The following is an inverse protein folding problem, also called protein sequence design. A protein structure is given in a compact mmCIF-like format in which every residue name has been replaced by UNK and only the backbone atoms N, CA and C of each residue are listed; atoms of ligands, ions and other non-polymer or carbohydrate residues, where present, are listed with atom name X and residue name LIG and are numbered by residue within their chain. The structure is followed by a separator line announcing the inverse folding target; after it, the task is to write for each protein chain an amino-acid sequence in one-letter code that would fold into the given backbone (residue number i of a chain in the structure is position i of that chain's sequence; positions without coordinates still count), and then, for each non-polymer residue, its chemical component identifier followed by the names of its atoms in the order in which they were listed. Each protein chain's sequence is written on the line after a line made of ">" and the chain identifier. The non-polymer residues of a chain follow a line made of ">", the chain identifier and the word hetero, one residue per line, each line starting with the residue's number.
data_IF_671842656547
#
_entry.id   IF_671842656547
#
_cell.length_a   1.000
_cell.length_b   1.000
_cell.length_c   1.000
_cell.angle_alpha   90.00
_cell.angle_beta   90.00
_cell.angle_gamma   90.00
#
_symmetry.space_group_name_H-M   'P 1'
#
loop_
_entity.id
_entity.type
_entity.pdbx_description
1 polymer ?
#
# COMPACT_ATOMS: atom_id res chain seq x y z
N UNK A 1 0.48 -32.64 -15.65
CA UNK A 1 0.97 -31.68 -16.19
C UNK A 1 1.02 -30.95 -14.69
N UNK A 2 1.95 -30.18 -14.23
CA UNK A 2 2.09 -29.69 -13.16
C UNK A 2 1.66 -27.96 -13.31
N UNK A 3 0.65 -27.84 -13.38
CA UNK A 3 -0.17 -26.35 -13.83
C UNK A 3 1.23 -25.26 -12.53
N UNK A 4 1.66 -24.57 -13.52
CA UNK A 4 2.08 -23.18 -13.05
C UNK A 4 1.57 -22.43 -12.19
N UNK A 5 2.10 -22.26 -10.54
CA UNK A 5 1.08 -21.39 -9.61
C UNK A 5 1.12 -20.20 -10.22
N UNK A 6 0.07 -19.32 -10.10
CA UNK A 6 -0.49 -18.12 -10.48
C UNK A 6 0.46 -17.00 -10.50
N UNK A 7 1.06 -17.43 -9.10
CA UNK A 7 2.12 -16.26 -8.46
C UNK A 7 3.12 -16.59 -7.90
N UNK A 8 3.69 -17.84 -9.06
CA UNK A 8 5.06 -18.45 -9.54
C UNK A 8 5.41 -19.12 -7.53
N UNK A 9 7.10 -18.61 -7.21
CA UNK A 9 7.40 -19.41 -6.00
C UNK A 9 7.08 -18.46 -4.90
N UNK A 10 6.95 -19.33 -3.64
CA UNK A 10 6.69 -18.43 -3.00
C UNK A 10 7.70 -18.25 -1.55
N UNK A 11 7.49 -17.21 -1.05
CA UNK A 11 8.77 -17.25 0.00
C UNK A 11 8.51 -17.12 1.47
N UNK A 12 8.43 -18.07 2.46
CA UNK A 12 8.25 -18.01 4.07
C UNK A 12 9.04 -17.45 4.72
N UNK A 13 8.54 -16.37 5.10
CA UNK A 13 9.20 -15.36 6.58
C UNK A 13 8.73 -15.86 7.98
N UNK A 14 9.56 -16.25 8.85
CA UNK A 14 9.16 -15.87 10.16
C UNK A 14 10.29 -15.32 11.10
N UNK A 15 9.53 -14.52 11.81
CA UNK A 15 10.07 -14.04 13.15
C UNK A 15 9.38 -14.36 14.52
N UNK A 16 9.52 -14.93 15.71
CA UNK A 16 8.70 -15.31 16.66
C UNK A 16 7.67 -16.58 16.18
N UNK A 17 6.15 -15.45 16.61
CA UNK A 17 4.79 -15.82 16.28
C UNK A 17 4.88 -15.50 14.92
N UNK A 18 5.56 -14.59 14.26
CA UNK A 18 5.28 -13.82 13.31
C UNK A 18 5.40 -14.66 11.73
N UNK A 19 4.45 -15.22 10.61
CA UNK A 19 4.81 -15.43 9.61
C UNK A 19 4.44 -14.18 8.48
N UNK A 20 5.00 -14.35 7.25
CA UNK A 20 4.69 -13.95 5.94
C UNK A 20 4.90 -14.56 4.92
N UNK A 21 3.77 -14.25 3.71
CA UNK A 21 4.58 -15.06 2.75
C UNK A 21 4.56 -14.11 1.38
N UNK A 22 5.93 -13.68 1.17
CA UNK A 22 5.78 -12.72 -0.26
C UNK A 22 6.04 -13.62 -1.45
N UNK A 23 5.31 -13.55 -2.59
CA UNK A 23 5.26 -13.92 -4.04
C UNK A 23 6.40 -13.88 -5.36
N UNK A 24 6.36 -14.56 -5.69
CA UNK A 24 7.20 -14.21 -7.39
C UNK A 24 6.85 -13.55 -8.26
N UNK A 25 5.54 -13.65 -8.38
CA UNK A 25 5.23 -12.76 -9.47
C UNK A 25 4.54 -11.57 -8.55
N UNK A 26 4.78 -10.35 -8.92
CA UNK A 26 4.36 -8.63 -8.20
C UNK A 26 5.10 -8.37 -7.14
N UNK A 27 5.78 -9.32 -6.82
CA UNK A 27 6.37 -9.60 -5.42
C UNK A 27 5.46 -9.12 -4.23
N UNK A 28 4.45 -9.94 -4.26
CA UNK A 28 3.42 -9.43 -3.55
C UNK A 28 3.30 -10.16 -2.15
N UNK A 29 2.73 -9.14 -1.06
CA UNK A 29 2.36 -9.68 0.17
C UNK A 29 1.40 -10.97 0.23
N UNK A 30 1.31 -12.13 0.13
CA UNK A 30 0.10 -12.79 0.07
C UNK A 30 -0.41 -13.36 1.75
N UNK A 31 0.25 -13.34 2.44
CA UNK A 31 0.07 -13.04 3.75
C UNK A 31 0.66 -12.80 4.78
N UNK A 32 0.47 -12.50 6.09
CA UNK A 32 0.71 -11.91 6.92
C UNK A 32 0.26 -12.26 8.71
N UNK A 33 0.92 -12.94 9.58
CA UNK A 33 -0.21 -13.52 10.63
C UNK A 33 0.91 -13.45 12.05
N UNK A 34 0.09 -12.89 13.28
CA UNK A 34 1.03 -12.75 14.19
C UNK A 34 0.11 -13.43 15.35
N UNK A 35 0.46 -15.07 16.02
CA UNK A 35 0.19 -15.98 16.81
C UNK A 35 -0.84 -16.50 15.90
N UNK A 36 -0.82 -16.84 15.14
CA UNK A 36 -1.74 -17.07 13.99
C UNK A 36 -3.17 -16.52 13.94
N UNK A 37 -3.31 -14.86 13.99
CA UNK A 37 -4.32 -13.86 13.79
C UNK A 37 -3.10 -13.17 12.57
N UNK A 38 -4.19 -13.26 11.34
CA UNK A 38 -4.08 -12.28 10.17
C UNK A 38 -4.05 -11.06 10.59
N UNK A 39 -3.16 -10.43 9.58
CA UNK A 39 -2.71 -9.02 10.20
C UNK A 39 -2.89 -8.65 8.45
N UNK A 40 -3.06 -9.11 7.39
CA UNK A 40 -3.52 -8.88 5.94
C UNK A 40 -4.64 -10.32 5.72
N UNK A 41 -6.33 -9.86 4.96
CA UNK A 41 -6.28 -10.45 4.40
C UNK A 41 -5.60 -11.95 3.42
N UNK A 42 -5.73 -12.84 4.06
CA UNK A 42 -5.04 -13.74 3.40
C UNK A 42 -5.46 -14.14 1.69
N UNK A 43 -4.60 -14.82 0.75
CA UNK A 43 -5.95 -15.42 -0.59
C UNK A 43 -5.16 -16.76 -0.51
N UNK A 44 -5.72 -17.90 -1.62
CA UNK A 44 -5.10 -19.24 -1.91
C UNK A 44 -3.52 -19.50 -2.66
N UNK A 45 -2.62 -20.35 -2.50
CA UNK A 45 -1.52 -20.18 -2.64
C UNK A 45 -1.13 -20.40 -4.33
N UNK A 46 -2.48 -21.35 -4.56
CA UNK A 46 -2.91 -21.36 -6.53
C UNK A 46 -3.86 -20.28 -6.73
N UNK A 47 -3.99 -19.21 -6.03
CA UNK A 47 -5.46 -17.93 -6.59
C UNK A 47 -4.51 -17.14 -7.22
N UNK A 48 -4.70 -16.04 -7.95
CA UNK A 48 -3.92 -15.43 -8.78
C UNK A 48 -4.67 -14.09 -7.13
N UNK A 49 -3.72 -13.10 -7.19
CA UNK A 49 -3.91 -12.20 -6.14
C UNK A 49 -5.73 -11.23 -6.23
N UNK A 50 -6.55 -11.90 -5.93
CA UNK A 50 -7.80 -10.82 -5.77
C UNK A 50 -7.73 -9.34 -5.15
N UNK A 51 -8.28 -8.93 -6.39
CA UNK A 51 -8.47 -6.99 -5.84
C UNK A 51 -6.91 -6.58 -5.34
N UNK A 52 -5.84 -6.71 -6.15
CA UNK A 52 -4.55 -6.02 -6.02
C UNK A 52 -3.75 -6.89 -4.50
N UNK A 53 -4.62 -8.28 -3.87
CA UNK A 53 -3.97 -8.11 -2.18
C UNK A 53 -2.47 -8.75 -2.70
N UNK A 54 -1.59 -7.62 -1.90
CA UNK A 54 -0.20 -7.15 -1.40
C UNK A 54 0.25 -6.73 -2.38
N UNK A 55 0.02 -6.37 -3.47
CA UNK A 55 0.32 -5.51 -4.67
C UNK A 55 1.52 -4.59 -4.59
N UNK A 56 2.20 -4.52 -5.23
CA UNK A 56 3.43 -2.85 -5.65
C UNK A 56 2.53 -2.29 -6.86
N UNK A 57 2.03 -0.96 -6.76
CA UNK A 57 1.87 -0.08 -7.71
C UNK A 57 2.50 0.83 -8.50
N UNK A 58 3.44 -0.04 -9.28
CA UNK A 58 4.74 1.50 -9.76
C UNK A 58 4.57 1.05 -11.39
N UNK A 59 4.79 2.10 -12.50
CA UNK A 59 5.31 3.23 -12.03
C UNK A 59 4.47 4.69 -11.31
N UNK A 60 3.25 4.44 -11.32
CA UNK A 60 2.38 4.94 -10.67
C UNK A 60 1.27 4.08 -9.69
N UNK A 61 0.69 4.58 -8.79
CA UNK A 61 -0.31 4.20 -8.30
C UNK A 61 -1.60 4.60 -8.30
N UNK A 62 -2.50 4.11 -8.57
CA UNK A 62 -4.09 4.29 -9.08
C UNK A 62 -4.34 4.68 -10.40
N UNK A 63 -5.15 5.69 -10.01
CA UNK A 63 -5.79 5.85 -11.81
C UNK A 63 -4.97 7.18 -12.44
N UNK A 64 -4.67 7.02 -14.24
CA UNK A 64 -4.62 8.13 -15.10
C UNK A 64 -5.01 8.09 -15.64
N UNK A 65 -5.93 9.34 -15.96
CA UNK A 65 -6.95 9.75 -17.10
C UNK A 65 -6.03 9.86 -18.63
N UNK A 66 -7.58 8.86 -19.04
CA UNK A 66 -7.29 8.64 -20.82
C UNK A 66 -5.79 7.49 -21.15
N UNK A 67 -4.92 7.31 -19.94
CA UNK A 67 -3.85 6.65 -20.22
C UNK A 67 -3.04 7.86 -20.86
N UNK A 68 -2.97 8.74 -20.66
CA UNK A 68 -2.36 10.11 -21.87
C UNK A 68 -1.91 11.05 -20.45
N UNK A 69 -0.22 11.36 -20.65
CA UNK A 69 0.46 12.34 -19.96
C UNK A 69 1.44 12.76 -20.86
N UNK A 70 2.35 14.04 -20.52
CA UNK A 70 3.39 14.59 -21.21
C UNK A 70 4.43 14.90 -20.24
N UNK A 71 5.70 14.90 -20.17
CA UNK A 71 6.64 14.31 -19.62
C UNK A 71 8.05 15.27 -20.56
N UNK A 72 8.66 16.27 -20.22
CA UNK A 72 9.67 16.44 -20.49
C UNK A 72 9.60 16.67 -22.20
N UNK A 73 8.30 17.03 -22.54
CA UNK A 73 7.97 17.90 -23.51
C UNK A 73 7.51 16.45 -25.01
N UNK A 74 7.49 15.36 -24.31
CA UNK A 74 6.79 14.23 -25.15
C UNK A 74 5.38 13.79 -24.39
N UNK A 75 4.51 13.32 -25.20
CA UNK A 75 3.37 12.73 -24.52
C UNK A 75 3.46 11.57 -25.52
N UNK A 76 3.15 10.83 -24.22
CA UNK A 76 2.86 9.02 -24.05
C UNK A 76 1.71 8.57 -23.78
N UNK A 77 1.21 7.56 -24.31
CA UNK A 77 -0.11 6.52 -24.17
C UNK A 77 0.25 5.42 -23.63
N UNK A 78 -0.58 4.90 -22.48
CA UNK A 78 -0.62 3.73 -21.84
C UNK A 78 -1.62 2.82 -22.16
N UNK A 79 -1.73 1.81 -22.14
CA UNK A 79 -3.02 0.70 -21.90
C UNK A 79 -3.76 1.59 -21.15
N UNK A 80 -5.23 1.30 -21.69
CA UNK A 80 -5.95 1.53 -20.79
C UNK A 80 -7.02 0.28 -19.68
N UNK A 81 -6.27 -0.01 -19.18
CA UNK A 81 -7.25 -1.27 -18.32
C UNK A 81 -8.00 -1.31 -17.16
N UNK A 82 -8.95 0.12 -16.92
CA UNK A 82 -9.71 0.02 -16.61
C UNK A 82 -11.12 0.68 -17.59
N UNK A 83 -11.47 0.14 -18.42
CA UNK A 83 -12.51 0.64 -19.86
C UNK A 83 -13.50 1.33 -19.47
N UNK A 84 -14.10 1.01 -18.39
CA UNK A 84 -15.38 1.31 -18.05
C UNK A 84 -15.53 3.00 -17.43
N UNK A 85 -13.93 3.46 -17.11
CA UNK A 85 -13.81 4.78 -16.34
C UNK A 85 -12.61 5.53 -17.73
N UNK A 86 -12.29 4.58 -18.33
CA UNK A 86 -11.29 4.96 -19.42
C UNK A 86 -9.32 5.45 -18.52
N UNK A 87 -9.37 5.01 -17.78
CA UNK A 87 -8.25 5.13 -16.81
C UNK A 87 -6.95 3.52 -17.55
N UNK A 88 -6.28 4.21 -17.06
CA UNK A 88 -4.61 3.35 -17.01
C UNK A 88 -4.78 3.32 -15.48
N UNK A 89 -4.68 1.90 -14.72
CA UNK A 89 -4.40 1.58 -13.36
C UNK A 89 -3.10 1.40 -13.28
N UNK A 90 -2.85 1.48 -11.72
CA UNK A 90 -2.27 0.64 -11.19
C UNK A 90 -0.44 0.14 -11.32
N UNK A 91 -0.23 0.82 -12.93
CA UNK A 91 1.28 0.12 -13.03
C UNK A 91 1.00 -0.95 -13.94
N UNK A 92 2.63 -1.24 -13.66
CA UNK A 92 3.04 -2.47 -14.46
C UNK A 92 3.38 -3.64 -13.67
N UNK A 93 3.83 -3.71 -12.36
CA UNK A 93 4.92 -4.18 -12.30
C UNK A 93 4.39 -5.43 -10.79
N UNK A 94 2.83 -4.91 -11.11
CA UNK A 94 2.14 -6.21 -10.05
C UNK A 94 1.90 -7.58 -10.71
N UNK A 95 1.35 -7.36 -11.88
CA UNK A 95 1.74 -8.51 -12.86
C UNK A 95 3.02 -9.04 -13.52
N UNK A 96 4.23 -8.80 -13.12
CA UNK A 96 5.55 -9.52 -13.37
C UNK A 96 6.30 -9.98 -12.81
N UNK A 97 7.07 -10.70 -13.31
CA UNK A 97 7.71 -11.71 -12.34
C UNK A 97 9.18 -11.35 -12.34
N UNK A 98 8.91 -11.02 -10.59
CA UNK A 98 9.97 -10.58 -9.80
C UNK A 98 11.46 -11.76 -9.48
N UNK A 99 12.55 -11.45 -9.66
CA UNK A 99 13.63 -12.03 -9.37
C UNK A 99 14.13 -12.19 -7.70
N UNK A 100 14.13 -13.46 -7.25
CA UNK A 100 14.72 -13.25 -5.59
C UNK A 100 16.34 -13.47 -5.99
N UNK A 101 16.45 -12.16 -4.94
CA UNK A 101 18.01 -12.12 -4.84
C UNK A 101 18.61 -12.46 -3.75
N UNK A 102 17.36 -12.63 -2.93
CA UNK A 102 18.24 -12.63 -0.88
C UNK A 102 17.05 -13.57 -0.59
N UNK A 103 17.19 -14.45 0.08
CA UNK A 103 16.13 -14.70 1.24
C UNK A 103 16.64 -15.47 2.81
N UNK A 104 16.23 -15.00 3.58
CA UNK A 104 16.56 -16.30 5.03
C UNK A 104 15.41 -16.07 5.56
N UNK A 105 15.37 -16.77 6.66
CA UNK A 105 14.41 -17.14 7.54
C UNK A 105 13.58 -15.74 7.90
N UNK A 106 13.54 -14.69 8.17
CA UNK A 106 13.15 -13.47 8.27
C UNK A 106 13.15 -12.21 7.22
N UNK A 107 13.67 -12.16 6.36
CA UNK A 107 13.37 -11.49 5.22
C UNK A 107 13.63 -12.35 3.40
N UNK A 108 13.39 -11.33 3.00
CA UNK A 108 13.25 -11.78 1.51
C UNK A 108 13.73 -10.58 0.77
N UNK A 109 14.00 -10.81 -0.69
CA UNK A 109 15.03 -9.39 -1.01
C UNK A 109 14.31 -10.04 -2.82
N UNK A 110 13.68 -9.25 -3.23
CA UNK A 110 13.47 -9.17 -4.53
C UNK A 110 12.92 -8.29 -5.84
N UNK A 111 14.09 -8.30 -7.13
CA UNK A 111 14.26 -7.55 -7.78
C UNK A 111 13.64 -7.61 -9.33
N UNK A 112 13.33 -6.26 -9.70
CA UNK A 112 12.57 -6.48 -11.22
C UNK A 112 13.48 -5.48 -12.04
N UNK A 113 14.05 -5.95 -13.26
CA UNK A 113 14.18 -5.05 -14.53
C UNK A 113 13.03 -4.60 -15.03
N UNK A 114 12.19 -3.45 -14.78
CA UNK A 114 11.40 -2.92 -15.87
C UNK A 114 11.99 -1.67 -17.00
N UNK A 115 12.00 -2.82 -18.26
CA UNK A 115 12.38 -2.09 -19.50
C UNK A 115 11.26 -2.05 -19.95
N UNK A 116 11.77 -0.13 -20.42
CA UNK A 116 10.52 0.75 -21.15
C UNK A 116 9.04 0.05 -22.10
N UNK A 117 8.46 0.23 -21.16
CA UNK A 117 6.81 -0.26 -22.14
C UNK A 117 5.78 0.76 -22.91
N UNK A 118 5.45 0.21 -23.82
CA UNK A 118 4.53 1.04 -24.24
C UNK A 118 3.63 2.39 -23.50
N UNK A 119 4.01 3.52 -23.63
CA UNK A 119 3.09 4.71 -22.98
C UNK A 119 4.37 5.08 -21.79
N UNK A 120 5.56 4.16 -21.38
CA UNK A 120 6.26 4.28 -20.10
C UNK A 120 7.39 3.91 -20.42
N UNK A 121 8.19 4.60 -21.73
CA UNK A 121 9.75 4.22 -22.27
C UNK A 121 10.80 4.39 -21.45
N UNK A 122 10.77 4.55 -20.00
CA UNK A 122 11.48 4.87 -18.91
C UNK A 122 11.99 3.74 -18.25
N UNK A 123 13.29 3.36 -18.26
CA UNK A 123 14.40 2.47 -17.73
C UNK A 123 14.38 2.23 -16.24
N UNK A 124 13.64 0.95 -15.38
CA UNK A 124 13.95 1.10 -13.87
C UNK A 124 13.80 -0.07 -13.39
N UNK A 125 15.29 0.30 -12.85
CA UNK A 125 15.45 -1.07 -11.55
C UNK A 125 14.65 -1.15 -10.24
N UNK A 126 14.23 -1.79 -9.84
CA UNK A 126 13.08 -2.28 -8.64
C UNK A 126 13.71 -3.29 -8.04
N UNK A 127 14.03 -3.03 -6.06
CA UNK A 127 14.43 -3.72 -5.63
C UNK A 127 13.50 -3.73 -4.25
N UNK A 128 12.52 -4.96 -3.62
CA UNK A 128 11.76 -4.70 -2.57
C UNK A 128 12.45 -5.12 -2.27
N UNK A 129 12.50 -4.86 -0.72
CA UNK A 129 13.11 -5.89 0.91
C UNK A 129 11.90 -5.80 1.77
N UNK A 130 11.48 -7.82 1.84
CA UNK A 130 11.15 -7.49 3.63
C UNK A 130 11.66 -7.45 4.26
N UNK A 131 11.62 -7.50 5.40
CA UNK A 131 11.91 -8.30 6.78
C UNK A 131 10.64 -8.28 7.66
N UNK A 132 11.04 -9.39 8.35
CA UNK A 132 10.32 -9.80 9.94
C UNK A 132 11.22 -8.86 11.01
N UNK A 133 10.79 -8.46 11.54
CA UNK A 133 11.01 -7.96 13.49
C UNK A 133 10.67 -8.12 14.72
N UNK A 134 10.72 -7.80 15.81
CA UNK A 134 10.31 -7.76 16.64
C UNK A 134 8.97 -6.77 16.70
N UNK A 135 9.23 -5.59 15.83
CA UNK A 135 8.07 -4.89 15.50
C UNK A 135 7.02 -4.85 14.41
N UNK A 136 7.58 -5.86 13.85
CA UNK A 136 6.51 -6.66 12.72
C UNK A 136 7.20 -6.55 11.39
N UNK A 137 6.30 -6.33 10.28
CA UNK A 137 6.53 -6.38 8.87
C UNK A 137 7.14 -5.17 8.22
N UNK A 138 8.41 -5.21 8.16
CA UNK A 138 9.08 -3.86 7.23
C UNK A 138 9.00 -4.17 5.74
N UNK A 139 8.51 -3.30 4.97
CA UNK A 139 8.86 -3.38 3.42
C UNK A 139 9.80 -2.02 3.12
N UNK A 140 10.64 -1.99 2.38
CA UNK A 140 11.33 -0.95 1.77
C UNK A 140 11.77 -1.24 -0.36
N UNK A 141 11.35 -0.57 -0.58
CA UNK A 141 11.46 -0.21 -1.82
C UNK A 141 12.45 0.95 -2.44
N UNK A 142 12.97 0.11 -3.16
CA UNK A 142 14.30 1.05 -3.60
C UNK A 142 14.29 1.07 -5.23
N UNK A 143 14.02 2.16 -6.42
CA UNK A 143 13.97 2.53 -7.19
C UNK A 143 15.03 2.94 -8.02
N UNK A 144 15.55 2.55 -8.59
CA UNK A 144 16.45 3.20 -9.29
C UNK A 144 16.30 3.42 -11.01
N UNK A 145 16.36 4.85 -11.68
CA UNK A 145 16.63 4.78 -13.26
C UNK A 145 17.95 4.53 -13.51
N UNK A 146 18.14 3.56 -14.90
CA UNK A 146 18.78 2.59 -15.36
C UNK A 146 18.83 3.44 -16.54
N UNK A 147 17.95 3.96 -16.60
CA UNK A 147 18.15 4.33 -18.19
C UNK A 147 18.94 5.89 -18.42
N UNK A 148 18.99 6.44 -19.47
CA UNK A 148 19.65 7.85 -19.87
C UNK A 148 19.01 9.06 -19.75
N UNK A 149 17.29 8.94 -19.26
CA UNK A 149 16.43 9.72 -19.69
C UNK A 149 15.99 9.95 -18.21
N UNK A 150 15.33 11.49 -17.92
CA UNK A 150 14.72 11.38 -16.73
C UNK A 150 13.30 10.49 -16.48
N UNK A 151 12.83 10.24 -15.53
CA UNK A 151 11.60 9.14 -15.48
C UNK A 151 11.33 9.65 -14.30
N UNK A 152 9.56 10.09 -14.74
CA UNK A 152 8.60 10.42 -13.83
C UNK A 152 7.86 9.09 -13.00
N UNK A 153 7.88 9.29 -11.94
CA UNK A 153 7.31 8.38 -10.89
C UNK A 153 6.74 8.83 -9.62
N UNK A 154 5.63 7.41 -9.73
CA UNK A 154 4.89 7.20 -8.22
C UNK A 154 4.84 5.92 -7.99
N UNK A 155 4.68 5.92 -6.72
CA UNK A 155 4.53 4.47 -5.46
C UNK A 155 3.39 4.10 -4.74
N UNK A 156 3.01 3.57 -5.17
CA UNK A 156 1.62 2.56 -3.50
C UNK A 156 1.63 1.34 -3.73
N UNK A 157 0.74 0.64 -2.62
CA UNK A 157 0.88 -0.41 -1.75
C UNK A 157 -0.31 -0.86 -1.93
N UNK A 158 -0.88 -2.20 -1.07
CA UNK A 158 -2.17 -2.53 -1.63
C UNK A 158 -2.56 -3.63 -0.53
N UNK A 159 -2.45 -3.52 0.58
CA UNK A 159 -2.44 -4.28 2.05
C UNK A 159 -4.07 -4.40 2.31
N UNK A 160 -4.66 -5.48 2.22
CA UNK A 160 -5.90 -5.26 2.99
C UNK A 160 -5.58 -5.90 4.65
N UNK A 161 -6.08 -4.97 5.20
CA UNK A 161 -6.05 -5.03 6.86
C UNK A 161 -7.06 -6.17 6.90
N UNK A 162 -6.81 -6.92 7.83
CA UNK A 162 -8.10 -8.07 7.86
C UNK A 162 -8.72 -7.79 9.12
N UNK A 163 -10.17 -8.06 9.52
CA UNK A 163 -11.01 -8.06 10.63
C UNK A 163 -10.74 -8.89 11.36
N UNK A 164 -9.65 -9.98 11.22
CA UNK A 164 -9.86 -11.45 11.63
C UNK A 164 -11.46 -12.51 11.67
N UNK A 165 -11.62 -13.13 12.73
CA UNK A 165 -13.16 -13.55 12.56
C UNK A 165 -14.32 -12.81 12.55
N UNK A 166 -13.82 -11.69 12.74
CA UNK A 166 -14.94 -10.31 13.01
C UNK A 166 -15.47 -9.88 11.42
N UNK A 167 -16.65 -8.99 11.42
CA UNK A 167 -17.21 -8.54 10.02
C UNK A 167 -16.48 -7.08 9.84
N UNK A 168 -16.50 -6.65 8.49
CA UNK A 168 -15.68 -5.03 8.96
C UNK A 168 -16.56 -4.04 9.27
N UNK A 169 -17.88 -4.44 9.15
CA UNK A 169 -18.75 -3.57 9.71
C UNK A 169 -18.78 -3.57 10.84
N UNK A 170 -18.09 -4.39 11.97
CA UNK A 170 -18.12 -4.19 13.52
C UNK A 170 -16.40 -3.86 13.82
N UNK A 171 -16.28 -3.46 12.96
CA UNK A 171 -14.61 -2.77 13.43
C UNK A 171 -14.15 -1.28 13.12
N UNK A 172 -13.48 -0.97 13.58
CA UNK A 172 -12.84 0.72 14.20
C UNK A 172 -12.06 0.84 13.30
N UNK A 173 -12.08 1.94 12.40
CA UNK A 173 -11.17 2.18 11.58
C UNK A 173 -10.98 3.39 12.18
N UNK A 174 -9.59 4.29 11.77
CA UNK A 174 -8.69 5.17 11.93
C UNK A 174 -7.77 5.46 10.65
N UNK A 175 -7.91 7.01 10.61
CA UNK A 175 -6.89 7.18 9.30
C UNK A 175 -6.16 8.54 9.55
N UNK A 176 -4.19 8.42 9.68
CA UNK A 176 -3.90 9.83 10.21
C UNK A 176 -3.74 10.59 8.78
N UNK A 177 -4.57 11.25 8.61
CA UNK A 177 -4.70 12.17 7.34
C UNK A 177 -5.40 13.60 7.78
N UNK A 178 -4.94 14.53 6.96
CA UNK A 178 -5.56 15.97 7.02
C UNK A 178 -6.24 16.54 6.28
N UNK A 179 -6.66 15.79 5.03
CA UNK A 179 -7.51 16.42 3.89
C UNK A 179 -8.47 15.19 3.20
N UNK A 180 -8.94 15.00 2.56
CA UNK A 180 -10.16 14.35 1.95
C UNK A 180 -9.88 14.69 -0.14
N UNK A 181 -9.40 13.85 -0.65
CA UNK A 181 -9.54 14.07 -1.76
C UNK A 181 -10.50 13.56 -3.01
N UNK A 182 -11.48 14.35 -3.33
CA UNK A 182 -12.91 14.33 -3.82
C UNK A 182 -12.60 14.28 -5.41
N UNK A 183 -13.20 13.26 -5.85
CA UNK A 183 -13.03 12.34 -7.46
C UNK A 183 -14.07 12.82 -7.77
N UNK A 184 -14.13 12.75 -9.22
CA UNK A 184 -15.22 12.97 -9.56
C UNK A 184 -15.86 11.58 -10.51
N UNK A 185 -16.65 11.24 -11.11
CA UNK A 185 -17.73 10.12 -11.49
C UNK A 185 -16.30 8.96 -12.15
N UNK A 186 -15.67 8.89 -12.63
CA UNK A 186 -14.31 8.19 -12.87
C UNK A 186 -13.06 7.93 -11.82
N UNK A 187 -13.55 8.43 -10.61
CA UNK A 187 -13.05 8.29 -9.45
C UNK A 187 -11.53 9.31 -9.86
N UNK A 188 -11.37 10.02 -10.41
CA UNK A 188 -10.29 10.91 -10.69
C UNK A 188 -10.21 12.19 -9.69
N UNK A 189 -8.76 12.55 -9.20
CA UNK A 189 -9.25 13.63 -8.36
C UNK A 189 -9.71 14.90 -8.93
N UNK A 190 -10.45 16.00 -8.52
CA UNK A 190 -10.80 17.02 -8.51
C UNK A 190 -10.27 18.13 -7.87
N UNK A 191 -10.21 17.67 -6.58
CA UNK A 191 -9.27 18.97 -5.65
C UNK A 191 -9.15 18.27 -4.25
N UNK A 192 -8.91 18.19 -3.34
CA UNK A 192 -7.91 18.23 -1.86
C UNK A 192 -8.66 19.05 -1.10
N UNK A 193 -9.75 18.78 -0.44
CA UNK A 193 -11.26 19.78 0.63
C UNK A 193 -10.73 19.27 2.02
N UNK A 194 -11.38 19.89 3.11
CA UNK A 194 -11.80 19.44 4.30
C UNK A 194 -12.34 18.07 4.39
N UNK A 195 -12.09 17.32 5.41
CA UNK A 195 -12.68 15.93 5.64
C UNK A 195 -14.06 15.95 5.40
N UNK A 196 -15.21 15.47 4.84
CA UNK A 196 -16.04 15.66 5.15
C UNK A 196 -16.55 14.61 6.42
N UNK A 197 -17.62 15.06 7.44
CA UNK A 197 -18.34 14.04 8.66
C UNK A 197 -18.19 12.94 8.17
N UNK A 198 -19.09 12.09 7.30
CA UNK A 198 -19.08 10.88 6.96
C UNK A 198 -18.22 10.33 6.03
N UNK A 199 -17.04 11.14 5.70
CA UNK A 199 -15.65 10.39 5.64
C UNK A 199 -14.54 10.61 6.65
N UNK A 200 -15.00 10.91 7.94
CA UNK A 200 -13.96 11.50 8.92
C UNK A 200 -13.69 10.41 10.19
N UNK A 201 -12.56 9.60 9.64
CA UNK A 201 -12.07 8.38 10.12
C UNK A 201 -10.89 9.16 11.19
N UNK A 202 -10.56 10.72 11.09
CA UNK A 202 -8.90 10.56 11.78
C UNK A 202 -9.04 10.51 13.22
N UNK A 203 -10.52 9.91 13.37
CA UNK A 203 -10.18 9.65 15.05
C UNK A 203 -11.20 8.30 15.10
N UNK A 204 -10.74 7.01 15.74
CA UNK A 204 -11.40 5.88 15.69
C UNK A 204 -12.56 5.64 15.89
N UNK A 205 -13.36 5.37 14.38
CA UNK A 205 -14.81 4.69 15.13
C UNK A 205 -15.68 4.17 13.94
N UNK A 206 -16.66 3.27 14.29
CA UNK A 206 -17.33 2.08 13.69
C UNK A 206 -17.53 1.93 12.64
N UNK A 207 -17.18 1.49 11.83
CA UNK A 207 -17.43 1.50 9.97
C UNK A 207 -18.87 1.48 9.28
N UNK A 208 -19.38 0.25 10.47
CA UNK A 208 -20.77 -0.02 10.46
C UNK A 208 -20.86 -0.40 8.96
N UNK A 209 -22.06 0.72 7.91
CA UNK A 209 -22.22 0.43 6.59
C UNK A 209 -21.28 1.56 5.49
N UNK A 210 -20.22 1.85 6.09
CA UNK A 210 -19.87 2.71 5.34
C UNK A 210 -19.08 2.03 4.48
N UNK A 211 -18.97 2.72 3.22
CA UNK A 211 -18.51 1.81 1.93
C UNK A 211 -17.31 2.96 1.34
N UNK A 212 -16.48 2.46 1.49
CA UNK A 212 -15.37 3.49 1.15
C UNK A 212 -14.49 3.02 0.05
N UNK A 213 -14.24 4.02 -1.20
CA UNK A 213 -13.23 3.94 -2.11
C UNK A 213 -12.34 5.07 -2.18
N UNK A 214 -11.63 6.01 -1.00
CA UNK A 214 -11.84 7.05 -0.80
C UNK A 214 -9.98 7.25 -0.73
N UNK A 215 -9.65 8.51 -1.35
CA UNK A 215 -8.12 9.15 -1.32
C UNK A 215 -8.41 10.09 -0.12
N UNK A 216 -7.21 10.10 0.58
CA UNK A 216 -6.74 10.80 1.78
C UNK A 216 -5.26 11.57 1.53
N UNK A 217 -5.22 12.93 1.48
CA UNK A 217 -3.90 13.43 1.67
C UNK A 217 -3.68 14.54 2.92
N UNK A 218 -2.43 15.15 2.94
CA UNK A 218 -1.88 15.40 3.89
C UNK A 218 -1.69 14.52 5.30
N UNK A 219 -1.10 13.45 5.25
CA UNK A 219 -1.18 12.00 5.85
C UNK A 219 -0.08 13.09 7.17
N UNK A 220 -0.78 13.12 8.52
CA UNK A 220 -0.31 13.18 9.52
C UNK A 220 0.93 12.31 9.81
N UNK A 221 1.89 12.66 10.52
CA UNK A 221 3.20 11.76 11.23
C UNK A 221 3.07 12.12 12.63
N UNK A 222 3.60 11.13 13.13
CA UNK A 222 4.05 10.99 14.96
C UNK A 222 4.98 9.90 14.79
N UNK A 223 6.46 10.59 15.69
CA UNK A 223 7.39 9.77 15.46
C UNK A 223 7.73 9.49 14.13
N UNK A 224 7.67 10.29 13.38
CA UNK A 224 7.73 9.63 11.64
C UNK A 224 7.05 8.93 11.22
N UNK A 225 6.13 8.13 11.36
CA UNK A 225 5.12 7.29 11.21
C UNK A 225 3.53 7.75 10.63
N UNK A 226 2.80 7.79 10.06
CA UNK A 226 1.90 8.26 9.55
C UNK A 226 1.16 6.67 9.21
N UNK A 227 -0.67 6.37 9.52
CA UNK A 227 -0.79 4.95 10.23
C UNK A 227 -2.57 4.87 9.70
N UNK A 228 -2.84 3.93 9.27
CA UNK A 228 -4.13 3.16 9.17
C UNK A 228 -4.45 2.16 10.22
N UNK A 229 -5.54 2.50 10.75
CA UNK A 229 -5.62 1.13 12.01
C UNK A 229 -7.12 0.44 11.45
N UNK A 230 -7.03 -1.17 11.43
CA UNK A 230 -8.35 -1.56 11.39
C UNK A 230 -8.27 -2.40 13.17
N UNK A 231 -8.94 -1.72 14.13
CA UNK A 231 -9.59 -2.48 15.59
C UNK A 231 -10.60 -2.94 15.20
N UNK A 232 -10.32 -4.20 15.71
CA UNK A 232 -11.46 -5.61 15.84
C UNK A 232 -12.29 -5.42 17.12
N UNK A 233 -13.17 -6.23 17.37
CA UNK A 233 -13.86 -6.26 18.81
C UNK A 233 -13.54 -7.27 19.47
N UNK A 234 -12.41 -8.20 18.83
CA UNK A 234 -11.43 -9.00 20.16
C UNK A 234 -10.34 -8.27 20.84
N UNK A 235 -10.07 -6.70 20.92
CA UNK A 235 -9.30 -5.68 21.05
C UNK A 235 -7.86 -5.86 20.25
N UNK A 236 -7.73 -6.97 19.21
CA UNK A 236 -6.54 -7.07 18.07
C UNK A 236 -6.74 -5.87 16.97
N UNK A 237 -5.73 -4.96 16.62
CA UNK A 237 -5.41 -4.39 15.81
C UNK A 237 -4.78 -3.99 14.34
N UNK A 238 -5.22 -4.48 13.54
CA UNK A 238 -4.29 -4.78 12.03
C UNK A 238 -4.05 -3.27 11.74
N UNK A 239 -2.95 -3.25 11.37
CA UNK A 239 -1.94 -1.92 11.36
C UNK A 239 -1.39 -1.44 10.41
N UNK A 240 -1.49 -0.63 9.04
CA UNK A 240 -0.55 -0.26 8.37
C UNK A 240 0.35 0.95 8.33
N UNK A 241 1.30 1.39 8.27
CA UNK A 241 2.08 2.47 8.64
C UNK A 241 2.89 2.81 7.39
N UNK A 242 3.42 3.94 6.99
CA UNK A 242 4.42 4.60 6.18
C UNK A 242 5.22 5.88 6.73
N UNK A 243 6.25 5.98 6.42
CA UNK A 243 7.09 7.19 6.13
C UNK A 243 7.15 8.44 5.26
N UNK A 244 7.45 9.24 5.31
CA UNK A 244 7.69 10.19 4.32
C UNK A 244 8.93 9.25 3.37
N UNK A 245 9.01 9.90 1.99
CA UNK A 245 7.83 10.19 1.26
C UNK A 245 6.71 9.97 0.66
N UNK A 246 5.80 8.87 1.06
CA UNK A 246 4.35 8.32 1.09
C UNK A 246 3.88 9.33 2.18
N UNK A 247 2.69 9.69 1.50
CA UNK A 247 1.97 11.19 2.10
C UNK A 247 0.42 10.81 1.68
N UNK A 248 0.10 10.10 0.86
CA UNK A 248 -1.01 9.60 0.86
C UNK A 248 -2.03 8.07 1.10
N UNK A 249 -3.15 8.49 1.60
CA UNK A 249 -3.56 7.00 1.69
C UNK A 249 -4.85 6.76 0.82
N UNK A 250 -4.93 5.80 0.31
CA UNK A 250 -6.39 5.76 -0.44
C UNK A 250 -6.73 4.24 0.68
N UNK A 251 -8.24 4.68 1.08
CA UNK A 251 -8.87 3.38 1.91
C UNK A 251 -10.26 3.02 1.66
N UNK A 252 -10.15 1.66 1.16
CA UNK A 252 -11.40 1.07 0.21
C UNK A 252 -11.56 -0.01 1.25
N UNK A 253 -13.10 -0.49 1.43
CA UNK A 253 -13.12 -1.27 2.36
C UNK A 253 -14.23 -2.55 1.26
N UNK A 254 -13.89 -2.58 0.20
CA UNK A 254 -13.73 -3.72 -0.87
C UNK A 254 -14.97 -3.90 -1.48
N UNK A 255 -16.21 -3.20 -1.25
CA UNK A 255 -17.25 -3.66 -1.91
C UNK A 255 -17.82 -3.75 -3.38
N UNK A 256 -16.94 -4.93 -4.08
CA UNK A 256 -17.15 -5.29 -5.54
C UNK A 256 -17.47 -6.49 -4.96
N UNK A 257 -18.62 -6.98 -5.72
CA UNK A 257 -19.71 -8.25 -5.84
C UNK A 257 -18.08 -9.11 -6.61
N UNK A 258 -17.92 -8.34 -7.80
CA UNK A 258 -17.36 -9.15 -8.73
C UNK A 258 -15.87 -9.72 -7.60
N UNK A 259 -15.34 -9.57 -6.86
CA UNK A 259 -14.52 -10.17 -6.14
C UNK A 259 -14.81 -11.21 -5.38
N UNK A 260 -15.85 -12.10 -5.36
CA UNK A 260 -16.91 -12.87 -4.50
C UNK A 260 -16.83 -13.53 -3.44
N UNK A 261 -16.19 -14.20 -2.72
CA UNK A 261 -15.64 -14.50 -1.88
C UNK A 261 -14.19 -13.10 -0.94
N UNK A 262 -14.04 -12.14 -1.64
CA UNK A 262 -13.32 -11.70 -0.91
C UNK A 262 -13.97 -10.39 -0.50
N UNK A 263 -15.66 -10.23 -1.51
CA UNK A 263 -15.85 -8.86 -1.04
C UNK A 263 -16.08 -8.36 0.33
N UNK A 264 -16.05 -7.26 0.82
CA UNK A 264 -15.93 -6.53 2.17
C UNK A 264 -15.51 -7.59 3.32
N UNK A 265 -14.50 -8.27 3.02
CA UNK A 265 -13.45 -9.43 3.28
C UNK A 265 -12.42 -8.34 4.60
N UNK A 266 -12.01 -7.22 4.30
CA UNK A 266 -10.77 -6.31 5.16
C UNK A 266 -11.19 -4.93 4.30
N UNK A 267 -9.88 -4.05 5.01
CA UNK A 267 -9.73 -2.81 4.77
C UNK A 267 -8.51 -2.40 4.04
N UNK A 268 -8.54 -2.27 2.66
CA UNK A 268 -7.38 -1.73 2.33
C UNK A 268 -6.81 -0.53 2.46
N UNK A 269 -5.68 -0.62 3.48
CA UNK A 269 -5.08 0.69 3.81
C UNK A 269 -3.67 1.04 2.92
N UNK A 270 -4.13 1.67 1.83
CA UNK A 270 -2.84 1.89 0.76
C UNK A 270 -1.91 3.38 0.87
N UNK A 271 -0.97 3.36 1.38
CA UNK A 271 0.42 4.21 1.54
C UNK A 271 1.08 4.27 -0.04
N UNK A 272 0.78 5.58 -0.56
CA UNK A 272 1.28 5.98 -1.66
C UNK A 272 2.19 7.14 -1.80
N UNK A 273 2.56 7.42 -2.75
CA UNK A 273 3.77 8.60 -2.70
C UNK A 273 3.07 9.91 -3.16
N UNK A 274 2.30 9.50 -4.14
CA UNK A 274 1.04 11.17 -4.64
C UNK A 274 -0.07 10.09 -5.27
N UNK A 275 -0.72 11.11 -5.16
CA UNK A 275 -2.59 10.84 -5.43
C UNK A 275 -2.57 10.35 -7.07
N UNK A 276 -3.82 9.91 -6.99
CA UNK A 276 -4.26 9.60 -8.28
C UNK A 276 -3.67 10.78 -9.72
N UNK A 277 -3.93 10.43 -11.13
CA UNK A 277 -3.35 10.66 -12.16
C UNK A 277 -2.15 12.38 -11.67
N UNK A 278 -1.31 11.90 -10.75
CA UNK A 278 -0.43 12.83 -10.62
C UNK A 278 0.92 13.23 -12.21
N UNK A 279 0.27 12.03 -12.87
CA UNK A 279 1.07 12.00 -13.88
C UNK A 279 0.80 13.26 -14.92
N UNK A 280 -0.59 13.07 -14.94
CA UNK A 280 -1.06 14.50 -15.32
C UNK A 280 -1.15 15.94 -14.40
N UNK A 281 -1.10 15.68 -13.27
CA UNK A 281 -1.25 16.80 -12.43
C UNK A 281 -0.12 17.41 -12.11
N UNK A 282 0.65 17.06 -12.48
CA UNK A 282 2.31 16.92 -11.70
C UNK A 282 2.47 16.87 -9.92
N UNK A 283 1.30 16.82 -9.25
CA UNK A 283 0.96 16.32 -8.00
C UNK A 283 1.76 15.26 -7.16
N UNK A 284 2.93 15.61 -6.48
CA UNK A 284 3.84 14.69 -5.71
C UNK A 284 4.84 14.01 -7.09
N UNK A 285 4.30 14.40 -8.07
CA UNK A 285 5.43 13.16 -9.18
C UNK A 285 6.57 13.12 -8.71
N UNK A 286 6.54 12.43 -8.47
CA UNK A 286 8.78 11.86 -8.65
C UNK A 286 8.96 12.14 -9.70
N UNK A 287 10.00 12.70 -9.81
CA UNK A 287 11.27 12.50 -10.88
C UNK A 287 12.75 11.53 -10.61
N UNK A 288 12.26 10.51 -10.89
CA UNK A 288 14.14 9.88 -10.72
C UNK A 288 15.28 10.44 -11.67
N UNK A 289 16.09 11.09 -11.67
CA UNK A 289 17.53 11.50 -12.89
C UNK A 289 18.17 9.98 -12.76
N UNK A 290 18.66 10.10 -13.91
CA UNK A 290 19.41 9.00 -14.77
C UNK A 290 20.38 8.80 -13.76
N UNK A 291 20.65 7.52 -12.95
CA UNK A 291 21.32 6.67 -12.45
C UNK A 291 21.11 6.85 -10.71
N UNK A 292 19.96 7.75 -10.59
CA UNK A 292 19.26 8.04 -9.27
C UNK A 292 18.36 7.04 -8.59
N UNK A 293 18.16 7.12 -7.37
CA UNK A 293 17.24 6.31 -6.50
C UNK A 293 16.30 6.38 -5.79
N UNK A 294 14.78 6.35 -6.02
CA UNK A 294 13.96 6.76 -5.42
C UNK A 294 13.44 6.09 -4.23
N UNK A 295 13.31 5.50 -2.70
CA UNK A 295 13.23 4.85 -1.84
C UNK A 295 11.87 5.23 -0.84
N UNK A 296 11.11 3.95 -0.50
CA UNK A 296 10.40 4.18 0.46
C UNK A 296 10.37 3.55 1.13
N UNK A 297 9.76 3.52 2.18
CA UNK A 297 9.61 2.74 3.19
C UNK A 297 7.82 2.19 3.93
N UNK A 298 7.33 1.70 4.20
CA UNK A 298 6.03 1.16 5.07
C UNK A 298 6.24 -0.54 5.66
N UNK A 299 5.38 -0.51 6.55
CA UNK A 299 5.57 -2.04 7.30
C UNK A 299 3.91 -2.45 8.14
N UNK A 300 3.67 -3.57 8.50
CA UNK A 300 2.75 -3.81 8.91
C UNK A 300 2.84 -4.18 10.41
N UNK A 301 2.22 -4.41 11.34
CA UNK A 301 2.03 -5.15 12.38
C UNK A 301 0.26 -5.47 12.83
N UNK A 302 0.51 -6.27 14.20
CA UNK A 302 -0.85 -6.53 14.91
C UNK A 302 -0.26 -5.66 16.38
N UNK A 303 -1.10 -5.17 16.94
CA UNK A 303 -1.45 -4.09 18.03
C UNK A 303 -2.68 -4.84 18.73
N UNK A 304 -2.55 -4.57 20.28
CA UNK A 304 -3.46 -4.43 21.03
C UNK A 304 -4.48 -3.07 20.86
N UNK A 305 -5.91 -3.03 21.41
CA UNK A 305 -6.68 -1.55 21.92
C UNK A 305 -6.31 -1.18 22.99
N UNK A 306 -5.80 -0.57 23.36
CA UNK A 306 -5.39 -0.03 24.56
C UNK A 306 -3.92 0.31 24.80
N UNK A 307 -3.30 -1.06 24.28
CA UNK A 307 -1.89 -0.51 24.46
C UNK A 307 -1.28 0.63 24.16
N UNK A 308 -1.12 1.45 25.12
CA UNK A 308 -0.16 3.06 24.85
C UNK A 308 1.07 2.36 24.38
N UNK A 309 1.42 3.17 22.88
CA UNK A 309 3.05 3.44 22.67
C UNK A 309 3.76 3.18 24.22
N UNK A 310 4.75 2.42 23.78
CA UNK A 310 5.44 1.94 25.43
C UNK A 310 6.36 2.97 25.74
N UNK A 311 6.18 4.52 25.19
CA UNK A 311 6.68 5.59 25.96
C UNK A 311 5.76 6.60 26.65
N UNK A 312 4.71 5.92 27.71
CA UNK A 312 4.28 6.95 28.41
C UNK A 312 4.59 6.56 29.63
N UNK A 313 5.86 5.54 30.06
CA UNK A 313 6.72 5.69 31.06
C UNK A 313 8.05 6.57 31.01
N UNK A 314 7.95 7.46 31.94
CA UNK A 314 9.79 8.75 31.82
C UNK A 314 9.30 10.26 31.47
N UNK A 315 8.12 10.74 32.07
CA UNK A 315 8.38 11.89 32.50
C UNK A 315 7.90 12.30 34.00
N UNK A 316 8.39 12.32 34.87
CA UNK A 316 7.43 12.73 36.30
C UNK A 316 8.87 13.24 37.14
N UNK A 317 9.52 13.91 37.14
CA UNK A 317 10.81 14.23 37.20
C UNK A 317 10.13 15.36 38.89
N UNK A 318 10.40 14.27 39.95
CA UNK A 318 10.61 15.19 41.52
C UNK A 318 10.94 16.57 40.92
N UNK A 319 9.76 17.67 41.08
CA UNK A 319 9.80 18.81 41.94
C UNK A 319 10.29 18.87 43.19
N UNK A 320 10.80 18.13 44.26
CA UNK A 320 11.02 18.41 45.43
C UNK A 320 11.82 19.51 45.89
N UNK A 321 11.22 20.45 46.15
CA UNK A 321 11.81 21.88 47.08
C UNK A 321 13.47 21.57 47.81
N UNK A 322 14.12 22.57 47.59
CA UNK A 322 14.94 23.23 47.91
C UNK A 322 15.39 25.03 47.95
#
# INVERSE_FOLDING_TARGET
>A
MITPSPTGRQFTLSHGDQEAVVTERGAGLREYRVGGRDVVVPYEADEEPPAMHGAILAPWPNRLADGRYTFDGATHQLPIDEPERQVAIHGFVHKETWQLLGHSADQAELGLQLTGRPGYPFALHLRVHYQLDAGGLTIRLATSNTGDDRAPYGVGFHPWLSPGAAAVDDCRLAVDAGSWIRTNERLLPVDTVPIPAEMDFTRSRRISTASLDEGYADATYRRGRSWVRLAAPDGSVAAVWMEPPLAFWQVCTGDFPETGSYERTGVAGEPMSCPANAFVSGDHLAVIEPGATHTVTWGLRLEREGTNDPASEGDSEETEVG
#
